data_IF_829398544321
#
_entry.id   IF_829398544321
#
_cell.length_a   1.000
_cell.length_b   1.000
_cell.length_c   1.000
_cell.angle_alpha   90.00
_cell.angle_beta   90.00
_cell.angle_gamma   90.00
#
_symmetry.space_group_name_H-M   'P 1'
#
loop_
_entity.id
_entity.type
_entity.pdbx_description
1 polymer ?
#
# COMPACT_ATOMS: atom_id res chain seq x y z
N UNK A 1 8.23 -48.97 38.80
CA UNK A 1 7.63 -48.26 39.90
C UNK A 1 6.26 -49.46 39.24
N UNK A 2 5.86 -49.84 40.48
CA UNK A 2 4.14 -50.88 40.51
C UNK A 2 3.15 -49.74 40.31
N UNK A 3 2.74 -49.31 39.14
CA UNK A 3 0.78 -48.29 39.87
C UNK A 3 -0.01 -49.08 40.27
N UNK A 4 -0.84 -48.77 41.49
CA UNK A 4 -1.49 -49.34 41.64
C UNK A 4 -2.96 -49.26 40.87
N UNK A 5 -3.71 -50.35 40.10
CA UNK A 5 -5.09 -49.82 39.05
C UNK A 5 -5.68 -48.30 39.66
N UNK A 6 -5.75 -48.36 40.99
CA UNK A 6 -6.82 -47.28 40.79
C UNK A 6 -6.18 -46.11 41.89
N UNK A 7 -4.67 -45.57 41.71
CA UNK A 7 -4.02 -44.62 41.57
C UNK A 7 -4.22 -43.75 40.19
N UNK A 8 -3.60 -44.54 39.13
CA UNK A 8 -3.91 -43.48 37.72
C UNK A 8 -5.16 -42.88 37.56
N UNK A 9 -6.14 -42.99 37.86
CA UNK A 9 -7.75 -42.69 37.44
C UNK A 9 -7.84 -41.37 38.51
N UNK A 10 -7.39 -41.39 40.30
CA UNK A 10 -6.92 -40.46 40.74
C UNK A 10 -5.95 -38.96 40.09
N UNK A 11 -4.75 -39.60 39.71
CA UNK A 11 -4.34 -38.75 38.93
C UNK A 11 -4.28 -37.68 37.81
N UNK A 12 -5.18 -38.57 36.92
CA UNK A 12 -6.26 -37.66 36.06
C UNK A 12 -6.45 -36.65 36.05
N UNK A 13 -7.91 -37.28 36.96
CA UNK A 13 -8.89 -36.56 37.36
C UNK A 13 -8.27 -35.34 38.09
N UNK A 14 -7.73 -35.44 39.01
CA UNK A 14 -6.95 -34.03 39.46
C UNK A 14 -5.84 -33.26 38.05
N UNK A 15 -5.36 -33.95 37.69
CA UNK A 15 -4.47 -33.01 36.54
C UNK A 15 -5.86 -31.87 35.37
N UNK A 16 -6.81 -33.09 35.16
CA UNK A 16 -7.82 -32.55 34.52
C UNK A 16 -8.46 -31.13 35.39
N UNK A 17 -8.88 -31.32 36.42
CA UNK A 17 -9.64 -30.15 37.86
C UNK A 17 -8.79 -29.14 37.77
N UNK A 18 -7.45 -29.17 37.75
CA UNK A 18 -6.50 -27.95 38.64
C UNK A 18 -5.92 -27.54 37.17
N UNK A 19 -5.78 -27.91 35.72
CA UNK A 19 -5.65 -27.42 34.31
C UNK A 19 -6.89 -25.90 34.48
N UNK A 20 -5.99 -24.91 34.00
CA UNK A 20 -6.43 -23.77 33.57
C UNK A 20 -7.20 -23.58 32.26
N UNK A 21 -6.95 -24.64 31.14
CA UNK A 21 -7.44 -24.46 30.34
C UNK A 21 -8.78 -25.35 30.06
N UNK A 22 -9.70 -24.82 29.48
CA UNK A 22 -10.89 -25.73 29.29
C UNK A 22 -10.94 -27.05 28.80
N UNK A 23 -11.29 -27.96 29.22
CA UNK A 23 -11.13 -29.62 28.53
C UNK A 23 -12.52 -29.85 27.92
N UNK A 24 -12.84 -30.73 26.80
CA UNK A 24 -13.90 -31.01 26.34
C UNK A 24 -13.67 -32.14 25.92
N UNK A 25 -14.16 -33.51 26.19
CA UNK A 25 -14.31 -34.81 25.58
C UNK A 25 -15.61 -34.83 24.91
N UNK A 26 -14.97 -35.13 23.11
CA UNK A 26 -16.74 -35.43 22.45
C UNK A 26 -16.98 -36.69 21.98
N UNK A 27 -17.80 -37.58 21.28
CA UNK A 27 -17.78 -38.33 21.02
C UNK A 27 -17.66 -38.54 19.20
N UNK A 28 -17.54 -39.53 18.27
CA UNK A 28 -17.54 -39.69 17.20
C UNK A 28 -18.99 -38.64 16.35
N UNK A 29 -19.77 -38.60 17.38
CA UNK A 29 -21.37 -37.86 16.51
C UNK A 29 -21.04 -36.56 16.98
N UNK A 30 -19.64 -35.80 17.97
CA UNK A 30 -19.69 -34.59 18.18
C UNK A 30 -20.92 -34.11 19.63
N UNK A 31 -21.47 -35.02 20.20
CA UNK A 31 -21.62 -34.54 22.01
C UNK A 31 -20.44 -34.69 22.80
N UNK A 32 -21.13 -33.71 23.74
CA UNK A 32 -19.94 -33.52 24.38
C UNK A 32 -20.42 -34.69 25.78
N UNK A 33 -19.15 -35.50 25.68
CA UNK A 33 -19.28 -36.41 26.81
C UNK A 33 -18.88 -36.19 28.24
N UNK A 34 -17.73 -35.21 28.27
CA UNK A 34 -17.04 -35.08 29.67
C UNK A 34 -16.49 -33.53 29.23
N UNK A 35 -16.90 -32.32 30.59
CA UNK A 35 -15.55 -31.33 30.72
C UNK A 35 -15.11 -30.93 31.71
N UNK A 36 -14.03 -30.26 32.06
CA UNK A 36 -13.59 -29.93 33.34
C UNK A 36 -13.80 -28.51 33.67
N UNK A 37 -13.39 -28.19 34.99
CA UNK A 37 -13.92 -26.79 35.68
C UNK A 37 -13.65 -26.01 34.81
N UNK A 38 -12.55 -25.86 34.28
CA UNK A 38 -12.42 -24.98 33.29
C UNK A 38 -12.91 -24.42 32.33
N UNK A 39 -13.49 -25.52 31.84
CA UNK A 39 -14.49 -25.09 30.74
C UNK A 39 -15.93 -24.43 31.07
N UNK A 40 -16.44 -24.96 32.01
CA UNK A 40 -17.53 -24.24 32.86
C UNK A 40 -17.30 -23.03 33.11
N UNK A 41 -16.23 -22.36 33.71
CA UNK A 41 -15.63 -20.89 33.58
C UNK A 41 -15.42 -20.49 32.64
N UNK A 42 -14.97 -20.79 31.59
CA UNK A 42 -14.53 -20.00 30.25
C UNK A 42 -15.93 -20.11 29.53
N UNK A 43 -17.10 -20.79 29.43
CA UNK A 43 -18.09 -20.87 28.69
C UNK A 43 -19.43 -20.31 29.04
N UNK A 44 -19.00 -20.24 30.40
CA UNK A 44 -20.61 -20.27 31.44
C UNK A 44 -21.20 -20.81 31.40
N UNK A 45 -21.76 -22.11 30.80
CA UNK A 45 -22.43 -23.03 30.97
C UNK A 45 -21.78 -24.08 31.76
N UNK A 46 -23.10 -24.55 32.77
CA UNK A 46 -22.60 -25.71 33.65
C UNK A 46 -22.23 -27.09 33.25
N UNK A 47 -21.38 -27.86 33.58
CA UNK A 47 -21.29 -29.13 33.22
C UNK A 47 -22.32 -29.88 32.91
N UNK A 48 -23.63 -30.09 33.64
CA UNK A 48 -25.04 -30.84 33.30
C UNK A 48 -25.89 -30.33 32.52
N UNK A 49 -25.28 -28.89 32.08
CA UNK A 49 -26.04 -28.06 30.58
C UNK A 49 -25.68 -28.54 29.05
N UNK A 50 -23.74 -28.83 29.53
CA UNK A 50 -23.23 -29.32 28.38
C UNK A 50 -23.25 -30.82 28.23
N UNK A 51 -23.54 -31.96 28.97
CA UNK A 51 -23.10 -33.19 28.88
C UNK A 51 -24.18 -33.47 27.95
N UNK A 52 -23.94 -34.40 27.07
CA UNK A 52 -24.79 -35.18 25.93
C UNK A 52 -25.36 -34.23 24.91
N UNK A 53 -25.17 -32.39 24.82
CA UNK A 53 -25.57 -31.95 23.93
C UNK A 53 -24.19 -31.99 22.81
N UNK A 54 -24.86 -31.30 21.59
CA UNK A 54 -23.57 -31.33 20.43
C UNK A 54 -22.35 -30.10 21.04
N UNK A 55 -21.61 -30.28 20.42
CA UNK A 55 -20.34 -28.90 21.14
C UNK A 55 -20.76 -27.66 20.16
N UNK A 56 -21.37 -27.97 18.90
CA UNK A 56 -22.41 -26.77 18.40
C UNK A 56 -22.48 -25.32 19.52
N UNK A 57 -23.19 -25.96 20.24
CA UNK A 57 -23.69 -25.52 21.36
C UNK A 57 -22.88 -23.37 21.79
N UNK A 58 -21.43 -24.59 21.66
CA UNK A 58 -20.43 -23.12 21.89
C UNK A 58 -20.36 -21.80 20.84
N UNK A 59 -21.06 -22.41 19.75
CA UNK A 59 -21.10 -21.22 18.26
C UNK A 59 -19.44 -20.95 17.77
N UNK A 60 -18.99 -21.92 17.85
CA UNK A 60 -17.32 -21.68 17.27
C UNK A 60 -17.18 -21.03 15.86
N UNK A 61 -16.61 -20.27 15.67
CA UNK A 61 -16.69 -19.59 14.02
C UNK A 61 -16.37 -20.41 13.48
N UNK A 62 -14.64 -21.66 13.56
CA UNK A 62 -14.85 -22.41 12.39
C UNK A 62 -16.10 -23.65 12.30
N UNK A 63 -16.72 -23.81 13.04
CA UNK A 63 -17.32 -24.76 13.01
C UNK A 63 -18.77 -24.63 12.51
N UNK A 64 -18.85 -23.07 12.38
CA UNK A 64 -20.59 -22.41 11.81
C UNK A 64 -20.88 -22.87 10.67
N UNK A 65 -20.36 -23.86 9.67
CA UNK A 65 -20.39 -24.68 8.35
C UNK A 65 -21.07 -25.61 8.56
N UNK A 66 -21.19 -26.70 9.49
CA UNK A 66 -21.36 -27.65 9.82
C UNK A 66 -23.02 -27.66 10.40
N UNK A 67 -24.10 -27.91 10.14
CA UNK A 67 -25.45 -27.79 10.51
C UNK A 67 -25.75 -29.54 10.81
N UNK A 68 -26.17 -29.44 11.99
CA UNK A 68 -26.33 -31.19 12.50
C UNK A 68 -28.37 -31.28 12.00
N UNK A 69 -28.10 -31.80 10.82
CA UNK A 69 -29.37 -32.56 10.28
C UNK A 69 -28.78 -33.26 8.98
N UNK A 70 -28.96 -34.92 9.31
CA UNK A 70 -29.33 -35.93 8.36
C UNK A 70 -28.48 -36.11 7.09
N UNK A 71 -27.05 -35.95 7.09
CA UNK A 71 -26.08 -36.73 5.92
C UNK A 71 -24.84 -36.19 6.61
N UNK A 72 -24.18 -37.56 6.65
CA UNK A 72 -22.23 -37.85 6.11
C UNK A 72 -21.48 -36.88 6.15
N UNK A 73 -21.49 -35.70 7.19
CA UNK A 73 -20.80 -34.92 6.77
C UNK A 73 -19.82 -34.64 8.65
N UNK A 74 -19.40 -35.93 8.78
CA UNK A 74 -18.10 -35.66 9.65
C UNK A 74 -17.62 -34.61 10.13
N UNK A 75 -17.43 -34.01 11.67
CA UNK A 75 -16.55 -32.81 11.99
C UNK A 75 -15.52 -33.02 11.29
N UNK A 76 -15.36 -31.40 10.78
CA UNK A 76 -13.80 -31.58 10.11
C UNK A 76 -12.24 -32.36 11.05
N UNK A 77 -12.25 -32.21 12.70
CA UNK A 77 -11.61 -32.56 13.55
C UNK A 77 -11.32 -34.22 13.26
N UNK A 78 -12.41 -34.94 12.85
CA UNK A 78 -12.42 -36.77 12.36
C UNK A 78 -11.65 -36.53 11.18
N UNK A 79 -11.78 -35.65 10.13
CA UNK A 79 -11.26 -35.86 8.93
C UNK A 79 -10.35 -35.66 8.52
N UNK A 80 -9.44 -34.47 9.31
CA UNK A 80 -8.24 -33.89 9.24
C UNK A 80 -7.22 -34.64 10.56
N UNK A 81 -7.54 -35.45 11.34
CA UNK A 81 -6.91 -35.87 12.12
C UNK A 81 -6.55 -35.20 13.54
N UNK A 82 -7.38 -34.22 13.37
CA UNK A 82 -6.64 -33.32 14.70
C UNK A 82 -6.65 -31.80 14.39
N UNK A 83 -6.46 -31.22 15.44
CA UNK A 83 -6.54 -29.58 15.44
C UNK A 83 -5.07 -29.10 16.19
N UNK A 84 -4.51 -28.32 15.56
CA UNK A 84 -3.14 -28.13 16.28
C UNK A 84 -3.28 -26.27 16.57
N UNK A 85 -3.16 -25.45 17.90
CA UNK A 85 -3.00 -24.20 17.41
C UNK A 85 -4.44 -23.26 16.46
N UNK A 86 -5.35 -23.40 16.16
CA UNK A 86 -5.98 -22.92 15.88
C UNK A 86 -6.51 -21.74 16.65
N UNK A 87 -6.48 -20.32 16.26
CA UNK A 87 -7.33 -19.28 16.57
C UNK A 87 -9.10 -19.00 16.18
N UNK A 88 -10.13 -19.33 17.23
CA UNK A 88 -11.45 -19.48 17.12
C UNK A 88 -11.98 -18.60 18.02
N UNK A 89 -13.03 -18.62 18.10
CA UNK A 89 -14.22 -17.63 18.84
C UNK A 89 -15.27 -18.49 19.16
N UNK A 90 -15.38 -17.99 20.12
CA UNK A 90 -17.15 -19.22 20.97
C UNK A 90 -18.04 -18.40 21.20
N UNK A 91 -19.25 -18.37 21.57
CA UNK A 91 -20.07 -17.68 22.20
C UNK A 91 -20.50 -18.23 23.78
N UNK A 92 -20.05 -17.49 24.25
CA UNK A 92 -20.74 -18.03 26.09
C UNK A 92 -21.83 -17.76 26.39
N UNK A 93 -22.74 -17.92 27.17
CA UNK A 93 -24.02 -18.78 27.68
C UNK A 93 -24.47 -17.05 27.50
N UNK A 94 -23.89 -16.31 28.20
CA UNK A 94 -23.94 -14.46 28.22
C UNK A 94 -24.27 -14.00 27.26
N UNK A 95 -24.11 -14.69 25.83
CA UNK A 95 -24.00 -14.14 24.24
C UNK A 95 -22.58 -13.14 24.08
N UNK A 96 -21.84 -12.90 25.50
CA UNK A 96 -20.41 -12.28 25.17
C UNK A 96 -19.73 -13.41 23.98
N UNK A 97 -18.49 -13.07 23.43
CA UNK A 97 -17.45 -13.63 22.93
C UNK A 97 -16.16 -13.64 23.13
N UNK A 98 -15.60 -14.99 23.27
CA UNK A 98 -14.33 -15.24 24.02
C UNK A 98 -13.46 -16.07 22.81
N UNK A 99 -12.54 -15.38 22.84
CA UNK A 99 -11.28 -15.62 21.64
C UNK A 99 -10.36 -16.70 22.57
N UNK A 100 -10.02 -17.55 21.50
CA UNK A 100 -9.31 -18.68 22.01
C UNK A 100 -8.69 -19.40 21.15
N UNK A 101 -7.56 -19.94 21.65
CA UNK A 101 -6.43 -21.22 21.11
C UNK A 101 -6.98 -22.46 21.49
N UNK A 102 -7.70 -23.10 20.34
CA UNK A 102 -7.87 -24.30 19.97
C UNK A 102 -6.81 -25.36 19.57
N UNK A 103 -6.86 -26.70 20.47
CA UNK A 103 -6.25 -28.09 20.11
C UNK A 103 -7.44 -29.03 20.71
N UNK A 104 -6.81 -30.15 19.50
CA UNK A 104 -7.73 -30.92 19.47
C UNK A 104 -7.24 -32.03 18.81
N UNK A 105 -7.23 -33.55 19.48
CA UNK A 105 -6.74 -34.45 19.10
C UNK A 105 -7.80 -35.81 19.10
N UNK A 106 -7.30 -37.05 18.16
CA UNK A 106 -8.64 -38.13 18.50
C UNK A 106 -7.92 -38.84 19.41
N UNK A 107 -9.50 -39.49 20.20
CA UNK A 107 -9.09 -40.69 20.98
C UNK A 107 -8.99 -41.98 20.15
N UNK A 108 -8.12 -42.51 20.50
CA UNK A 108 -8.79 -44.11 19.94
C UNK A 108 -8.51 -45.34 20.81
N UNK A 109 -9.11 -46.63 20.48
CA UNK A 109 -9.27 -47.75 21.47
C UNK A 109 -7.58 -48.60 20.53
N UNK A 110 -7.19 -49.92 21.62
CA UNK A 110 -6.56 -50.19 21.44
C UNK A 110 -6.56 -51.11 20.44
N UNK A 111 -8.05 -50.78 19.19
CA UNK A 111 -7.92 -52.23 18.17
C UNK A 111 -8.05 -50.49 16.77
N UNK A 112 -7.55 -49.41 17.44
CA UNK A 112 -7.15 -48.19 16.75
C UNK A 112 -8.49 -47.54 16.15
N UNK A 113 -9.60 -48.40 17.19
CA UNK A 113 -10.93 -47.44 15.86
C UNK A 113 -10.70 -46.11 16.91
N UNK A 114 -11.90 -44.89 16.15
CA UNK A 114 -12.19 -43.70 16.52
C UNK A 114 -13.46 -43.69 17.87
N UNK A 115 -13.15 -43.52 19.11
CA UNK A 115 -14.07 -43.35 19.81
C UNK A 115 -14.87 -41.85 20.05
N UNK A 116 -13.84 -40.99 20.05
CA UNK A 116 -13.90 -39.35 19.98
C UNK A 116 -12.82 -38.78 19.81
N UNK A 117 -12.86 -37.70 20.48
CA UNK A 117 -11.71 -36.64 20.56
C UNK A 117 -12.10 -35.96 22.20
N UNK A 118 -10.66 -35.61 22.06
CA UNK A 118 -10.01 -34.46 23.36
C UNK A 118 -10.21 -33.55 22.68
N UNK A 119 -11.22 -31.93 23.14
CA UNK A 119 -10.49 -30.44 22.53
C UNK A 119 -9.92 -29.50 23.98
N UNK A 120 -8.75 -29.21 23.53
CA UNK A 120 -8.57 -27.71 24.78
C UNK A 120 -8.71 -26.39 24.48
N UNK A 121 -9.20 -25.48 25.29
CA UNK A 121 -9.12 -23.94 25.07
C UNK A 121 -8.74 -23.37 25.64
N UNK A 122 -7.77 -22.70 25.09
CA UNK A 122 -6.77 -21.89 25.91
C UNK A 122 -7.27 -20.25 25.75
N UNK A 123 -7.62 -19.70 26.86
CA UNK A 123 -8.92 -18.00 26.74
C UNK A 123 -7.15 -17.32 26.54
N UNK A 124 -7.48 -16.27 25.25
CA UNK A 124 -6.78 -15.30 24.95
C UNK A 124 -6.90 -14.07 25.45
N UNK A 125 -8.41 -14.13 26.19
CA UNK A 125 -9.25 -12.77 27.08
C UNK A 125 -8.02 -11.74 27.34
N UNK A 126 -7.14 -12.17 28.38
CA UNK A 126 -5.88 -11.75 29.12
C UNK A 126 -4.84 -11.09 28.17
N UNK A 127 -4.37 -11.87 27.39
CA UNK A 127 -3.27 -11.61 26.21
C UNK A 127 -3.31 -10.74 25.40
N UNK A 128 -5.15 -10.74 24.72
CA UNK A 128 -5.33 -9.18 23.77
C UNK A 128 -5.83 -8.40 25.08
N UNK A 129 -6.34 -8.21 25.97
CA UNK A 129 -6.36 -7.07 27.16
C UNK A 129 -5.28 -6.75 27.41
N UNK A 130 -4.69 -7.14 27.21
CA UNK A 130 -2.64 -6.87 27.52
C UNK A 130 -2.27 -6.08 26.57
N UNK A 131 -2.56 -6.70 25.05
CA UNK A 131 -2.02 -6.44 23.84
C UNK A 131 -2.61 -5.16 23.48
N UNK A 132 -4.43 -4.36 23.98
CA UNK A 132 -4.95 -3.69 23.83
C UNK A 132 -3.99 -2.49 24.80
N UNK A 133 -4.28 -2.58 25.75
CA UNK A 133 -3.40 -1.41 27.23
C UNK A 133 -1.97 -1.35 26.64
N UNK A 134 -1.45 -2.41 25.95
CA UNK A 134 -0.05 -2.10 25.52
C UNK A 134 0.05 -0.83 24.13
N UNK A 135 -1.14 -1.23 23.00
CA UNK A 135 -1.32 -0.77 22.17
C UNK A 135 -1.76 1.08 22.72
N UNK A 136 -2.57 0.79 23.39
CA UNK A 136 -3.51 1.88 24.44
C UNK A 136 -2.24 2.80 25.04
N UNK A 137 -1.29 2.19 25.22
CA UNK A 137 -0.31 2.96 25.90
C UNK A 137 1.11 3.36 25.42
N UNK A 138 1.17 2.69 24.33
CA UNK A 138 2.03 3.29 23.11
C UNK A 138 1.29 3.94 22.73
N UNK A 139 -0.35 3.91 22.26
CA UNK A 139 -1.15 5.45 21.30
C UNK A 139 -0.78 6.53 22.27
N UNK A 140 -0.59 6.80 23.70
CA UNK A 140 -0.68 7.68 24.33
C UNK A 140 1.09 8.15 24.08
N UNK A 141 1.80 7.31 24.48
CA UNK A 141 3.58 7.57 24.55
C UNK A 141 3.50 7.91 22.86
N UNK A 142 2.81 8.20 21.89
CA UNK A 142 2.63 8.18 20.50
C UNK A 142 1.85 9.07 19.74
N UNK A 143 1.34 10.02 20.61
CA UNK A 143 0.54 11.20 19.67
C UNK A 143 1.80 12.52 19.13
N UNK A 144 2.72 12.19 19.29
CA UNK A 144 3.51 12.76 17.88
C UNK A 144 3.41 12.06 16.80
N UNK A 145 3.14 12.35 15.96
CA UNK A 145 2.67 12.17 14.08
C UNK A 145 3.63 11.61 13.83
N UNK A 146 4.93 11.43 14.48
CA UNK A 146 6.39 10.75 13.62
C UNK A 146 6.96 12.35 13.53
N UNK A 147 8.40 11.82 13.23
CA UNK A 147 9.29 13.22 13.13
C UNK A 147 8.67 14.16 11.81
N UNK A 148 8.04 14.62 12.16
CA UNK A 148 7.29 16.13 11.20
C UNK A 148 6.61 15.42 10.39
N UNK A 149 5.60 14.21 10.80
CA UNK A 149 4.83 13.85 9.79
C UNK A 149 5.43 12.39 8.62
N UNK A 150 6.72 12.32 8.91
CA UNK A 150 7.48 11.43 8.87
C UNK A 150 7.11 10.19 9.68
N UNK A 151 7.02 8.75 9.60
CA UNK A 151 6.46 7.59 10.15
C UNK A 151 7.34 6.84 9.81
N UNK A 152 8.59 6.04 10.96
CA UNK A 152 9.12 5.28 10.34
C UNK A 152 9.72 5.13 11.92
N UNK A 153 10.57 3.84 12.14
CA UNK A 153 11.85 3.22 13.86
C UNK A 153 12.70 2.32 13.09
N UNK A 154 12.87 2.23 11.96
CA UNK A 154 13.51 1.29 11.25
C UNK A 154 14.84 2.14 11.19
N UNK A 155 16.27 2.03 11.76
CA UNK A 155 17.21 2.23 11.40
C UNK A 155 17.74 3.29 9.94
N UNK A 156 17.21 2.65 8.99
CA UNK A 156 17.43 3.76 8.02
C UNK A 156 16.19 5.22 8.09
N UNK A 157 15.19 4.77 8.75
CA UNK A 157 14.47 6.12 8.99
C UNK A 157 15.12 7.16 10.22
N UNK A 158 15.92 6.43 10.96
CA UNK A 158 16.53 7.34 12.47
C UNK A 158 17.87 7.71 11.50
N UNK A 159 18.61 7.50 10.69
CA UNK A 159 19.38 8.19 10.26
C UNK A 159 19.14 9.35 9.60
N UNK A 160 17.69 8.86 8.43
CA UNK A 160 17.10 10.08 7.92
C UNK A 160 16.37 11.27 8.82
N UNK A 161 16.01 10.90 10.20
CA UNK A 161 15.43 11.85 11.03
C UNK A 161 17.04 12.97 11.42
N UNK A 162 17.95 12.26 12.14
CA UNK A 162 19.24 12.82 12.41
C UNK A 162 19.90 13.72 11.52
N UNK A 163 20.32 13.25 9.89
CA UNK A 163 20.33 13.65 8.73
C UNK A 163 19.71 15.16 8.38
N UNK A 164 18.32 15.04 8.41
CA UNK A 164 17.65 16.32 8.28
C UNK A 164 17.72 17.26 9.51
N UNK A 165 17.95 16.50 10.30
CA UNK A 165 17.81 17.60 12.09
C UNK A 165 18.98 18.45 12.14
N UNK A 166 20.24 17.62 11.36
CA UNK A 166 21.51 18.11 11.19
C UNK A 166 21.45 19.17 10.02
N UNK A 167 20.75 18.69 8.58
CA UNK A 167 20.63 20.12 7.51
C UNK A 167 19.51 20.52 8.07
N UNK A 168 18.83 20.75 8.44
CA UNK A 168 17.95 21.97 8.87
C UNK A 168 18.85 23.20 9.44
N UNK A 169 19.62 23.06 10.16
CA UNK A 169 20.29 24.56 10.46
C UNK A 169 21.12 25.08 10.06
N UNK A 170 21.55 24.80 8.95
CA UNK A 170 21.80 25.31 7.98
C UNK A 170 21.26 25.78 6.78
N UNK A 171 21.20 26.85 5.97
CA UNK A 171 20.68 27.46 5.28
C UNK A 171 21.49 26.88 3.71
N UNK A 172 22.16 26.15 3.47
CA UNK A 172 22.95 24.95 2.14
C UNK A 172 21.61 24.28 1.28
N UNK A 173 21.75 24.32 0.11
CA UNK A 173 20.70 23.68 -0.70
C UNK A 173 20.78 22.22 -0.09
N UNK A 174 18.92 21.80 -0.09
CA UNK A 174 19.35 20.44 0.33
C UNK A 174 18.99 19.73 -0.90
N UNK A 175 19.21 18.88 -1.69
CA UNK A 175 18.60 17.78 -2.59
C UNK A 175 17.71 16.35 -2.07
N UNK A 176 16.95 16.20 -2.31
CA UNK A 176 15.68 14.74 -1.51
C UNK A 176 16.09 14.20 -2.72
N UNK A 177 16.78 12.67 -2.60
CA UNK A 177 16.34 12.16 -3.57
C UNK A 177 15.92 10.99 -3.18
N UNK A 178 14.54 10.10 -3.94
CA UNK A 178 13.76 8.82 -3.71
C UNK A 178 13.11 8.39 -4.54
N UNK A 179 12.18 7.42 -4.71
CA UNK A 179 11.04 6.82 -5.65
C UNK A 179 9.66 7.78 -5.33
N UNK A 180 9.00 7.54 -5.83
CA UNK A 180 7.52 8.42 -5.95
C UNK A 180 7.13 7.90 -4.69
N UNK A 181 6.55 9.03 -3.73
CA UNK A 181 5.75 8.16 -2.52
C UNK A 181 6.33 7.99 -1.42
N UNK A 182 7.70 8.36 -1.44
CA UNK A 182 8.74 7.88 0.18
C UNK A 182 8.30 8.38 0.95
N UNK A 183 7.44 9.77 0.47
CA UNK A 183 7.63 11.01 1.58
C UNK A 183 8.52 12.34 1.40
N UNK A 184 9.15 12.48 0.35
CA UNK A 184 10.09 13.45 -0.37
C UNK A 184 9.63 15.28 0.40
N UNK A 185 8.10 14.90 0.09
CA UNK A 185 7.39 16.64 0.23
C UNK A 185 7.39 16.70 2.17
N UNK A 186 7.37 15.69 2.86
CA UNK A 186 6.73 15.75 3.56
C UNK A 186 8.26 15.96 4.94
N UNK A 187 9.49 15.36 4.60
CA UNK A 187 11.09 15.56 4.79
C UNK A 187 11.45 17.20 4.07
N UNK A 188 10.62 17.42 3.18
CA UNK A 188 11.00 18.96 3.10
C UNK A 188 10.56 20.16 3.46
N UNK A 189 9.38 19.35 4.28
CA UNK A 189 8.34 20.44 4.84
C UNK A 189 8.92 20.06 6.61
N UNK A 190 9.76 19.08 7.07
CA UNK A 190 10.38 18.42 8.41
C UNK A 190 11.68 19.60 8.33
N UNK A 191 12.91 20.19 7.26
CA UNK A 191 14.03 20.53 7.14
C UNK A 191 13.26 22.04 7.02
N UNK A 192 11.84 22.62 7.07
CA UNK A 192 11.63 24.14 7.11
C UNK A 192 11.51 24.43 8.34
N UNK A 193 10.40 23.38 9.08
CA UNK A 193 9.93 23.56 10.32
C UNK A 193 10.80 23.32 11.47
N UNK A 194 11.89 22.28 11.29
CA UNK A 194 13.48 22.43 12.05
C UNK A 194 14.52 23.85 11.64
N UNK A 195 13.73 24.94 10.66
CA UNK A 195 15.14 25.51 9.82
C UNK A 195 14.93 26.57 11.15
N UNK A 196 16.33 27.50 10.86
CA UNK A 196 16.05 29.12 11.61
C UNK A 196 14.83 30.18 10.71
N UNK A 197 14.12 29.31 9.70
CA UNK A 197 13.32 29.99 8.75
C UNK A 197 12.15 29.55 8.89
N UNK A 198 11.72 28.36 10.08
CA UNK A 198 10.47 27.51 10.09
C UNK A 198 8.97 28.74 10.63
N UNK A 199 9.65 30.20 11.06
CA UNK A 199 8.28 31.16 10.86
C UNK A 199 7.99 31.47 9.40
N UNK A 200 9.32 31.78 8.56
CA UNK A 200 8.76 32.00 7.33
C UNK A 200 8.22 31.26 5.94
N UNK A 201 7.65 31.88 5.35
CA UNK A 201 6.98 31.04 4.04
C UNK A 201 7.42 30.04 3.52
N UNK A 202 6.99 28.89 3.77
CA UNK A 202 7.17 27.82 3.12
C UNK A 202 6.07 27.35 1.88
N UNK A 203 6.89 27.70 0.39
CA UNK A 203 6.64 27.44 -1.06
C UNK A 203 6.94 26.54 -1.19
N UNK A 204 5.58 25.55 -1.81
CA UNK A 204 6.09 24.36 -2.85
C UNK A 204 5.54 24.56 -4.05
N UNK A 205 6.47 24.35 -5.10
CA UNK A 205 5.68 24.22 -6.48
C UNK A 205 6.60 23.01 -7.01
N UNK A 206 5.66 21.84 -7.56
CA UNK A 206 5.98 20.57 -8.01
C UNK A 206 6.31 21.47 -10.11
N UNK A 207 7.58 20.68 -10.62
CA UNK A 207 7.83 21.21 -11.77
C UNK A 207 7.40 20.69 -12.63
N UNK A 208 7.24 19.24 -12.76
CA UNK A 208 5.79 18.37 -13.76
C UNK A 208 4.52 18.98 -14.10
N UNK A 209 4.27 19.17 -13.13
CA UNK A 209 2.51 19.43 -13.60
C UNK A 209 2.14 20.71 -14.41
N UNK A 210 3.61 21.50 -14.95
CA UNK A 210 3.13 23.05 -15.64
C UNK A 210 3.84 23.42 -17.11
N UNK A 211 3.30 23.24 -17.88
CA UNK A 211 4.04 23.61 -19.28
C UNK A 211 5.06 24.93 -19.24
N UNK A 212 5.96 24.57 -20.03
CA UNK A 212 7.27 25.58 -20.05
C UNK A 212 7.12 26.77 -19.17
N UNK A 213 6.63 27.63 -19.96
CA UNK A 213 6.17 29.15 -20.20
C UNK A 213 5.14 29.51 -18.87
N UNK A 214 4.24 28.36 -18.52
CA UNK A 214 3.59 28.57 -17.19
C UNK A 214 4.40 28.15 -16.12
N UNK A 215 5.58 27.28 -16.21
CA UNK A 215 6.70 27.17 -14.54
C UNK A 215 7.23 28.61 -14.66
N UNK A 216 7.60 29.11 -15.58
CA UNK A 216 8.64 30.15 -15.59
C UNK A 216 7.76 30.89 -14.65
N UNK A 217 6.95 31.63 -15.38
CA UNK A 217 5.46 32.74 -14.79
C UNK A 217 5.23 32.50 -13.12
N UNK A 218 5.11 31.24 -12.78
CA UNK A 218 4.60 31.01 -11.63
C UNK A 218 5.93 31.04 -10.78
N UNK A 219 7.03 30.67 -10.97
CA UNK A 219 8.43 30.91 -10.50
C UNK A 219 8.65 32.24 -10.19
N UNK A 220 8.86 33.10 -11.44
CA UNK A 220 9.42 34.31 -11.03
C UNK A 220 9.10 35.10 -11.70
N UNK A 221 7.64 35.14 -11.52
CA UNK A 221 6.50 36.32 -11.94
C UNK A 221 6.64 37.14 -13.19
N UNK A 222 5.36 37.20 -13.59
CA UNK A 222 5.69 38.69 -14.89
C UNK A 222 5.16 39.40 -14.82
N UNK A 223 5.03 40.58 -15.93
CA UNK A 223 4.72 41.80 -15.59
C UNK A 223 4.02 42.18 -17.02
N UNK A 224 2.83 42.79 -16.52
CA UNK A 224 1.64 42.94 -17.46
C UNK A 224 1.77 42.99 -18.80
N UNK A 225 1.34 42.38 -19.83
CA UNK A 225 1.97 42.36 -21.19
C UNK A 225 3.15 41.47 -21.68
N UNK A 226 3.91 40.29 -20.91
CA UNK A 226 4.76 39.73 -21.10
C UNK A 226 4.69 38.10 -22.18
N UNK A 227 3.20 38.08 -21.74
CA UNK A 227 2.89 37.55 -22.94
C UNK A 227 1.72 37.43 -23.64
N UNK A 228 0.75 36.42 -24.21
CA UNK A 228 -0.37 36.83 -24.73
C UNK A 228 -1.35 35.55 -23.46
N UNK A 229 -2.40 36.91 -22.79
CA UNK A 229 -2.96 35.95 -22.29
C UNK A 229 -2.12 37.21 -20.48
N UNK A 230 -1.52 37.52 -20.51
CA UNK A 230 -0.59 38.76 -19.06
C UNK A 230 -1.21 39.85 -18.83
N UNK A 231 -2.71 39.75 -18.18
CA UNK A 231 -3.75 40.71 -18.21
C UNK A 231 -3.07 42.03 -16.83
N UNK A 232 -2.53 41.29 -16.25
CA UNK A 232 -1.80 42.47 -14.87
C UNK A 232 -0.30 41.19 -14.55
N UNK A 233 0.55 42.43 -13.88
CA UNK A 233 1.39 41.41 -13.11
C UNK A 233 1.37 40.99 -11.87
N UNK A 234 1.87 39.56 -11.70
CA UNK A 234 1.75 38.64 -10.91
C UNK A 234 3.05 38.13 -10.39
N UNK A 235 3.10 38.24 -9.11
CA UNK A 235 4.58 38.03 -8.16
C UNK A 235 5.05 36.52 -8.17
N UNK A 236 6.04 36.20 -8.42
CA UNK A 236 6.28 35.11 -8.86
C UNK A 236 7.03 33.77 -7.13
N UNK A 237 6.73 32.94 -7.34
CA UNK A 237 7.02 31.97 -6.29
C UNK A 237 7.65 32.06 -5.49
N UNK A 238 9.15 32.96 -5.70
CA UNK A 238 11.35 32.74 -5.46
C UNK A 238 10.41 34.22 -4.83
N UNK A 239 9.83 35.29 -4.96
CA UNK A 239 9.92 36.54 -4.46
C UNK A 239 8.49 36.19 -3.22
N UNK A 240 7.41 35.37 -3.51
CA UNK A 240 6.65 34.86 -2.30
C UNK A 240 7.45 34.12 -1.01
N UNK A 241 8.53 33.66 -1.25
CA UNK A 241 9.74 32.75 -0.56
C UNK A 241 10.25 33.24 0.48
N UNK A 242 10.32 34.54 -0.11
CA UNK A 242 11.12 35.73 0.41
C UNK A 242 11.22 35.76 1.98
N UNK A 243 12.68 35.52 2.47
CA UNK A 243 12.95 34.98 4.23
C UNK A 243 12.11 33.62 4.94
N UNK A 244 12.11 32.93 3.74
CA UNK A 244 11.43 31.76 3.85
C UNK A 244 12.14 30.23 3.23
N UNK A 245 11.33 29.45 2.59
CA UNK A 245 12.09 28.22 2.05
C UNK A 245 11.42 27.98 0.85
N UNK A 246 11.48 27.49 -0.52
CA UNK A 246 10.94 27.10 -1.48
C UNK A 246 11.40 25.55 -1.91
N UNK A 247 10.41 25.02 -2.35
CA UNK A 247 10.57 23.24 -2.14
C UNK A 247 10.10 23.24 -4.09
N UNK A 248 11.18 22.57 -4.38
CA UNK A 248 10.98 22.22 -5.85
C UNK A 248 11.06 21.49 -5.90
N UNK A 249 10.06 20.39 -6.26
CA UNK A 249 9.77 18.66 -6.30
C UNK A 249 9.84 18.35 -7.92
N UNK A 250 10.23 17.63 -8.56
CA UNK A 250 11.06 16.91 -9.45
C UNK A 250 11.83 17.90 -10.19
N UNK A 251 12.72 18.14 -9.39
CA UNK A 251 13.81 19.32 -10.23
C UNK A 251 14.72 18.73 -11.83
N UNK A 252 14.34 17.29 -11.55
CA UNK A 252 14.78 16.91 -12.81
C UNK A 252 14.03 16.83 -14.45
N UNK A 253 12.84 17.64 -13.98
CA UNK A 253 11.80 18.15 -14.80
C UNK A 253 11.79 19.24 -15.16
N UNK A 254 12.83 20.15 -15.21
CA UNK A 254 12.78 21.38 -14.78
C UNK A 254 13.28 21.88 -16.59
N UNK A 255 12.98 22.73 -17.34
CA UNK A 255 13.22 23.29 -18.78
C UNK A 255 14.58 23.62 -18.72
N UNK A 256 15.37 23.24 -19.72
CA UNK A 256 16.91 24.27 -19.47
C UNK A 256 16.94 25.80 -19.33
N UNK A 257 16.21 26.47 -20.01
CA UNK A 257 15.81 27.74 -19.82
C UNK A 257 15.50 28.50 -18.10
N UNK A 258 14.45 27.69 -17.53
CA UNK A 258 14.37 28.12 -16.76
C UNK A 258 15.85 27.63 -15.62
N UNK A 259 16.09 26.26 -15.48
CA UNK A 259 17.42 26.06 -14.89
C UNK A 259 18.39 26.79 -14.92
N UNK A 260 18.90 27.79 -16.08
CA UNK A 260 19.25 28.52 -15.56
C UNK A 260 19.32 30.17 -15.51
N UNK A 261 18.13 30.15 -14.99
CA UNK A 261 17.33 31.35 -13.81
C UNK A 261 17.41 30.60 -12.73
N UNK A 262 17.33 29.67 -12.77
CA UNK A 262 17.76 28.77 -10.92
C UNK A 262 18.88 28.89 -10.44
N UNK A 263 20.09 28.98 -11.68
CA UNK A 263 21.14 29.00 -11.08
C UNK A 263 21.16 31.02 -10.90
N UNK A 264 21.14 31.60 -11.38
CA UNK A 264 21.20 33.05 -11.02
C UNK A 264 20.52 33.12 -9.91
N UNK A 265 19.44 32.96 -9.18
CA UNK A 265 18.85 32.33 -8.09
C UNK A 265 19.73 31.91 -7.01
N UNK A 266 20.64 31.31 -7.34
CA UNK A 266 21.29 29.99 -6.69
C UNK A 266 22.71 31.29 -6.38
N UNK A 267 23.39 31.89 -7.25
CA UNK A 267 24.54 32.70 -6.98
C UNK A 267 24.22 34.21 -7.05
N UNK A 268 23.31 34.96 -6.97
CA UNK A 268 23.46 36.09 -7.13
C UNK A 268 22.22 36.99 -6.01
N UNK A 269 21.46 35.23 -5.35
CA UNK A 269 20.07 36.16 -4.86
C UNK A 269 18.87 36.94 -5.49
N UNK A 270 19.38 37.08 -6.80
CA UNK A 270 18.01 38.13 -7.48
C UNK A 270 17.37 37.14 -8.42
N UNK A 271 15.91 37.76 -8.53
CA UNK A 271 15.28 37.01 -9.97
C UNK A 271 15.27 38.18 -10.89
N UNK A 272 14.71 38.27 -12.28
CA UNK A 272 13.63 38.54 -13.42
C UNK A 272 12.49 37.91 -13.46
N UNK A 273 11.52 39.04 -13.50
CA UNK A 273 10.06 38.72 -13.73
C UNK A 273 10.12 38.55 -15.48
N UNK A 274 9.09 37.42 -15.64
CA UNK A 274 9.23 37.40 -17.37
C UNK A 274 8.26 38.57 -17.98
N UNK A 275 9.09 39.55 -19.11
CA UNK A 275 9.02 40.88 -19.80
C UNK A 275 9.76 42.06 -18.89
N UNK A 276 10.37 41.91 -18.11
CA UNK A 276 11.32 42.49 -17.35
C UNK A 276 12.65 42.40 -17.13
N UNK A 277 13.13 43.25 -17.01
CA UNK A 277 15.07 42.80 -16.88
C UNK A 277 15.12 43.63 -15.82
N UNK A 278 14.36 44.19 -14.65
CA UNK A 278 14.90 44.68 -13.41
C UNK A 278 14.81 43.18 -12.53
N UNK A 279 15.76 43.51 -11.47
CA UNK A 279 16.79 42.19 -10.38
C UNK A 279 15.67 42.45 -8.96
N UNK A 280 15.06 42.04 -8.96
CA UNK A 280 14.15 41.39 -7.31
C UNK A 280 15.23 40.70 -6.84
N UNK A 281 15.82 41.62 -5.63
CA UNK A 281 16.33 40.67 -4.54
C UNK A 281 15.86 39.42 -4.13
N UNK A 282 15.71 38.35 -3.63
CA UNK A 282 15.21 37.65 -3.09
C UNK A 282 16.53 36.71 -1.94
N UNK A 283 15.48 36.66 -0.68
CA UNK A 283 16.81 36.11 0.49
C UNK A 283 15.84 34.42 0.51
N UNK A 284 15.75 33.24 -0.14
CA UNK A 284 15.42 31.71 -0.14
C UNK A 284 16.45 31.03 -0.03
N UNK A 285 15.87 30.31 1.06
CA UNK A 285 16.39 28.82 1.18
C UNK A 285 15.64 27.47 0.23
N UNK A 286 16.28 26.73 -0.61
CA UNK A 286 16.29 25.99 -1.37
C UNK A 286 16.70 24.26 -1.47
N UNK A 287 15.25 23.82 -0.90
CA UNK A 287 14.60 22.49 -1.32
C UNK A 287 14.60 21.94 -2.34
N UNK A 288 15.54 21.02 -2.72
CA UNK A 288 14.99 20.17 -4.38
C UNK A 288 14.52 18.73 -3.80
N UNK A 289 13.28 18.61 -4.96
CA UNK A 289 13.39 16.74 -4.78
C UNK A 289 13.71 15.88 -6.21
N UNK A 290 13.84 14.99 -6.55
CA UNK A 290 13.91 14.10 -7.07
C UNK A 290 13.65 12.69 -6.80
N UNK A 291 12.98 12.13 -8.03
CA UNK A 291 13.27 10.46 -8.44
C UNK A 291 13.76 10.10 -9.42
N UNK A 292 14.18 11.20 -10.49
CA UNK A 292 15.44 10.77 -11.97
C UNK A 292 17.12 10.89 -10.96
N UNK A 293 17.53 10.11 -12.17
CA UNK A 293 19.26 10.37 -11.72
C UNK A 293 19.61 11.49 -12.59
N UNK A 294 19.82 12.47 -11.60
CA UNK A 294 20.58 13.66 -11.61
C UNK A 294 21.72 13.64 -12.99
N UNK A 295 22.72 12.42 -12.35
CA UNK A 295 24.00 12.03 -13.42
C UNK A 295 23.64 11.26 -14.91
N UNK A 296 22.85 10.93 -14.87
CA UNK A 296 22.37 10.36 -16.13
C UNK A 296 21.46 11.45 -17.02
N UNK A 297 20.68 12.38 -16.37
CA UNK A 297 20.48 13.26 -16.97
C UNK A 297 21.58 14.31 -17.74
N UNK A 298 22.35 14.58 -16.74
CA UNK A 298 23.39 15.20 -17.14
C UNK A 298 24.43 14.92 -18.62
N UNK A 299 24.66 13.61 -18.81
CA UNK A 299 24.93 12.84 -19.57
C UNK A 299 24.42 12.94 -21.12
N UNK A 300 22.87 12.72 -20.45
CA UNK A 300 22.01 13.55 -21.85
C UNK A 300 21.92 14.87 -22.21
N UNK A 301 22.34 15.64 -21.73
CA UNK A 301 22.43 17.19 -21.70
C UNK A 301 21.07 17.67 -21.46
N UNK A 302 20.34 17.29 -20.82
CA UNK A 302 19.01 17.46 -20.10
C UNK A 302 19.09 18.39 -18.76
N UNK A 303 20.34 18.40 -17.92
CA UNK A 303 19.95 19.08 -16.82
C UNK A 303 22.04 19.50 -17.11
N UNK A 304 21.68 20.39 -16.48
CA UNK A 304 22.90 21.32 -16.50
C UNK A 304 23.84 20.95 -15.38
N UNK A 305 25.41 20.81 -15.37
CA UNK A 305 26.18 20.23 -14.80
C UNK A 305 26.52 21.41 -13.49
N UNK A 306 26.88 22.57 -14.04
CA UNK A 306 26.59 23.86 -13.26
C UNK A 306 25.78 24.34 -12.23
N UNK A 307 24.28 23.66 -12.47
CA UNK A 307 22.98 23.79 -11.29
C UNK A 307 23.62 22.58 -10.42
N UNK A 308 23.88 21.53 -11.21
CA UNK A 308 24.17 20.12 -10.13
C UNK A 308 25.20 21.04 -8.96
N UNK A 309 26.11 21.38 -9.33
CA UNK A 309 27.15 21.45 -8.07
C UNK A 309 26.49 22.24 -7.61
N UNK A 310 25.87 23.29 -7.96
CA UNK A 310 24.72 24.84 -6.83
C UNK A 310 23.69 24.46 -6.32
N UNK A 311 23.43 22.98 -6.12
CA UNK A 311 21.72 22.29 -5.62
C UNK A 311 22.28 20.93 -4.71
N UNK A 312 23.21 20.25 -5.46
CA UNK A 312 23.57 19.15 -4.39
C UNK A 312 24.72 19.13 -3.57
N UNK A 313 24.39 20.14 -2.90
CA UNK A 313 25.17 20.29 -1.69
C UNK A 313 24.91 19.28 -0.24
N UNK A 314 24.07 19.10 -0.13
CA UNK A 314 23.24 18.14 0.93
C UNK A 314 22.57 17.59 0.35
N UNK A 315 22.65 16.34 -0.17
CA UNK A 315 22.09 15.26 -0.73
C UNK A 315 21.44 14.17 0.39
N UNK A 316 20.36 14.04 0.83
CA UNK A 316 19.67 13.31 1.19
C UNK A 316 18.65 12.16 0.33
N UNK A 317 18.93 10.97 1.04
CA UNK A 317 18.03 9.77 0.31
C UNK A 317 17.30 9.11 1.43
N UNK A 318 15.97 9.39 0.38
CA UNK A 318 15.20 8.35 0.95
C UNK A 318 15.20 7.36 0.87
N UNK A 319 14.48 5.91 1.91
CA UNK A 319 14.54 4.76 1.65
C UNK A 319 13.25 4.15 1.16
N UNK A 320 13.54 3.81 0.20
CA UNK A 320 12.20 2.86 -0.13
C UNK A 320 11.41 1.98 0.53
N UNK A 321 10.17 1.71 0.75
CA UNK A 321 9.47 1.10 1.43
C UNK A 321 10.12 -0.29 1.68
N UNK A 322 10.25 -1.12 0.98
CA UNK A 322 11.10 -2.43 0.90
C UNK A 322 12.22 -2.96 1.28
N UNK A 323 12.59 -1.24 1.32
CA UNK A 323 14.21 -1.14 2.74
C UNK A 323 14.26 -1.06 3.85
N UNK A 324 12.72 -0.85 4.04
CA UNK A 324 12.02 -0.26 5.71
C UNK A 324 10.86 -0.91 6.11
N UNK A 325 11.10 -2.62 5.56
CA UNK A 325 9.69 -3.26 5.84
C UNK A 325 9.19 -3.63 7.20
N UNK A 326 10.11 -3.22 8.45
CA UNK A 326 9.85 -2.88 9.72
C UNK A 326 9.00 -1.76 10.35
N UNK A 327 8.60 -0.69 9.15
CA UNK A 327 7.93 -0.01 9.53
C UNK A 327 6.70 0.35 9.17
N UNK A 328 6.41 -1.50 8.14
CA UNK A 328 5.07 -1.22 7.33
C UNK A 328 4.08 -1.61 8.29
N UNK A 329 3.59 -2.16 9.38
CA UNK A 329 3.13 -2.29 10.45
C UNK A 329 2.67 -1.23 11.25
N UNK A 330 3.48 -0.19 11.75
CA UNK A 330 3.56 1.30 11.94
C UNK A 330 2.73 2.01 11.24
N UNK A 331 2.97 1.72 10.15
CA UNK A 331 2.24 2.71 8.61
C UNK A 331 0.85 2.13 8.27
N UNK A 332 1.10 1.06 8.10
CA UNK A 332 -0.58 0.52 8.67
C UNK A 332 -1.19 0.93 9.54
N UNK A 333 -1.13 0.80 10.80
CA UNK A 333 -1.87 0.96 12.34
C UNK A 333 -2.35 2.26 11.80
N UNK A 334 -1.29 3.38 11.49
CA UNK A 334 -1.27 4.89 11.53
C UNK A 334 -2.63 5.08 10.58
N UNK A 335 -2.79 4.50 9.26
CA UNK A 335 -3.41 4.76 8.19
C UNK A 335 -4.71 4.09 8.18
N UNK A 336 -4.95 3.23 8.74
CA UNK A 336 -6.14 2.16 9.32
C UNK A 336 -6.86 3.47 10.33
N UNK A 337 -6.08 3.79 11.10
CA UNK A 337 -6.78 4.75 12.06
C UNK A 337 -7.38 5.95 11.56
N UNK A 338 -6.51 6.59 11.19
CA UNK A 338 -6.61 7.75 10.17
C UNK A 338 -8.07 7.57 9.32
N UNK A 339 -8.40 6.57 8.45
CA UNK A 339 -8.98 6.19 7.73
C UNK A 339 -10.70 5.50 8.61
N UNK A 340 -10.02 5.09 9.91
CA UNK A 340 -11.83 4.68 10.30
C UNK A 340 -12.03 6.28 11.13
N UNK A 341 -11.42 7.08 11.36
CA UNK A 341 -11.84 8.38 11.65
C UNK A 341 -12.43 9.22 10.98
N UNK A 342 -12.13 8.71 9.59
CA UNK A 342 -12.71 9.54 8.37
C UNK A 342 -14.12 9.09 7.96
N UNK A 343 -14.02 7.50 7.88
CA UNK A 343 -14.92 6.81 7.43
C UNK A 343 -16.22 6.62 8.97
N UNK A 344 -15.87 6.48 10.14
CA UNK A 344 -16.74 5.63 11.21
C UNK A 344 -17.36 4.18 11.13
N UNK A 345 -16.41 3.59 10.05
CA UNK A 345 -16.67 2.33 10.35
C UNK A 345 -15.92 2.03 11.49
N UNK A 346 -16.52 0.67 11.82
CA UNK A 346 -15.97 0.08 12.95
C UNK A 346 -14.90 -1.37 12.40
N UNK A 347 -13.94 -1.18 11.72
CA UNK A 347 -12.76 -1.87 11.18
C UNK A 347 -11.82 -1.20 12.14
N UNK A 348 -11.62 -2.73 12.94
CA UNK A 348 -10.28 -3.19 14.20
C UNK A 348 -9.17 -3.20 13.88
N UNK A 349 -8.75 -2.99 12.24
CA UNK A 349 -7.40 -3.95 12.17
C UNK A 349 -7.37 -4.65 10.54
N UNK A 350 -6.07 -5.31 10.45
CA UNK A 350 -6.07 -6.23 9.27
C UNK A 350 -5.65 -7.69 10.46
N UNK A 351 -5.90 -8.79 9.17
CA UNK A 351 -5.93 -10.00 9.55
C UNK A 351 -4.21 -10.37 9.39
N UNK A 352 -3.56 -11.45 10.12
CA UNK A 352 -2.52 -11.72 9.85
C UNK A 352 -2.01 -12.27 8.85
N UNK A 353 -3.00 -13.01 7.81
CA UNK A 353 -2.92 -13.27 6.61
C UNK A 353 -2.67 -11.98 6.17
N UNK A 354 -3.69 -11.06 6.12
CA UNK A 354 -3.54 -9.57 4.93
C UNK A 354 -2.41 -8.98 5.57
N UNK A 355 -1.66 -8.80 6.82
CA UNK A 355 -0.44 -8.13 7.11
C UNK A 355 0.28 -9.04 6.55
N UNK A 356 0.67 -10.20 6.53
CA UNK A 356 1.64 -10.80 5.51
C UNK A 356 1.68 -10.50 3.76
N UNK A 357 0.51 -10.24 3.44
CA UNK A 357 0.75 -10.03 1.95
C UNK A 357 1.37 -8.67 2.18
N UNK A 358 1.10 -7.39 3.11
CA UNK A 358 1.51 -5.87 2.89
C UNK A 358 3.15 -6.35 3.57
N UNK A 359 3.57 -7.13 4.37
CA UNK A 359 5.07 -7.21 4.66
C UNK A 359 5.72 -8.29 3.21
N UNK A 360 5.39 -8.86 2.45
CA UNK A 360 5.72 -9.32 1.39
C UNK A 360 5.75 -8.55 0.16
N UNK A 361 4.70 -7.64 -0.30
CA UNK A 361 5.22 -7.16 -0.95
C UNK A 361 5.66 -5.82 -1.67
N UNK A 362 6.44 -5.67 -2.53
CA UNK A 362 7.20 -4.64 -2.83
C UNK A 362 7.52 -3.21 -3.12
N UNK A 363 5.92 -2.94 -2.88
CA UNK A 363 5.51 -1.31 -2.85
C UNK A 363 6.43 -0.49 -4.06
N UNK A 364 5.81 -0.53 -5.00
CA UNK A 364 6.86 0.06 -5.65
C UNK A 364 6.49 1.66 -6.01
N UNK A 365 4.81 1.88 -5.56
CA UNK A 365 4.64 3.72 -4.92
C UNK A 365 4.76 3.74 -3.82
N UNK A 366 5.57 3.18 -2.99
CA UNK A 366 5.69 3.10 -1.86
C UNK A 366 4.55 3.54 -0.75
N UNK A 367 4.64 4.70 -0.06
CA UNK A 367 3.93 5.09 1.07
C UNK A 367 2.49 5.56 0.24
N UNK A 368 2.50 6.23 -0.51
CA UNK A 368 1.37 6.87 -1.64
C UNK A 368 0.76 5.58 -2.25
N UNK A 369 1.15 4.03 -2.51
CA UNK A 369 0.23 2.97 -2.69
C UNK A 369 -0.05 2.29 -1.49
N UNK A 370 0.52 2.29 -0.79
CA UNK A 370 0.33 1.50 0.63
C UNK A 370 -1.03 2.13 1.62
N UNK A 371 -0.84 3.76 1.39
CA UNK A 371 -2.39 4.63 1.44
C UNK A 371 -3.83 4.18 0.76
N UNK A 372 -3.07 4.02 -0.60
CA UNK A 372 -4.54 3.90 -1.46
C UNK A 372 -4.84 2.00 -1.30
N UNK A 373 -4.02 1.53 -1.39
CA UNK A 373 -4.35 -0.05 -0.86
C UNK A 373 -5.70 -0.32 0.50
N UNK A 374 -4.67 0.91 1.84
CA UNK A 374 -5.67 0.46 2.95
C UNK A 374 -7.14 1.60 2.23
N UNK A 375 -6.98 2.66 1.71
CA UNK A 375 -8.21 3.27 1.35
C UNK A 375 -9.36 2.49 0.50
N UNK A 376 -8.72 1.49 -0.98
CA UNK A 376 -9.86 0.52 -1.37
C UNK A 376 -10.12 -0.50 -0.32
N UNK A 377 -9.03 -1.15 0.54
CA UNK A 377 -9.92 -1.91 1.66
C UNK A 377 -10.87 -1.78 2.13
N UNK A 378 -10.57 -0.30 2.44
CA UNK A 378 -11.88 0.45 3.45
C UNK A 378 -13.14 0.52 2.96
N UNK A 379 -12.73 0.39 1.68
CA UNK A 379 -14.31 0.55 0.30
C UNK A 379 -14.63 -0.27 0.72
N UNK A 380 -14.30 -1.71 0.64
CA UNK A 380 -14.78 -3.00 0.46
C UNK A 380 -15.10 -3.77 1.56
N UNK A 381 -14.14 -3.46 3.06
CA UNK A 381 -14.70 -4.00 4.23
C UNK A 381 -15.73 -3.16 4.66
N UNK A 382 -16.91 -4.00 5.61
CA UNK A 382 -17.80 -2.86 5.80
C UNK A 382 -17.88 -2.65 7.28
N UNK A 383 -16.99 -3.89 8.31
CA UNK A 383 -16.90 -3.97 9.80
C UNK A 383 -16.05 -4.90 10.15
N UNK A 384 -15.46 -4.75 11.03
CA UNK A 384 -14.53 -5.77 11.41
C UNK A 384 -12.91 -6.03 11.10
N UNK A 385 -12.27 -6.79 10.54
CA UNK A 385 -10.57 -6.78 10.18
C UNK A 385 -11.07 -7.01 8.85
N UNK A 386 -9.72 -6.44 8.37
CA UNK A 386 -9.42 -6.25 6.34
C UNK A 386 -8.95 -7.91 6.71
N UNK A 387 -9.50 -8.55 5.48
CA UNK A 387 -8.68 -10.11 5.30
C UNK A 387 -8.68 -9.77 3.41
N UNK A 388 -7.69 -10.34 3.33
CA UNK A 388 -7.00 -10.56 2.15
C UNK A 388 -7.68 -10.27 0.90
N UNK A 389 -9.26 -10.60 0.91
CA UNK A 389 -10.29 -10.79 -0.04
C UNK A 389 -10.66 -9.31 -0.25
N UNK A 390 -10.14 -8.44 0.89
CA UNK A 390 -10.47 -7.04 0.75
C UNK A 390 -9.13 -6.05 0.18
N UNK A 391 -7.94 -6.56 -0.17
CA UNK A 391 -7.53 -6.37 -0.85
C UNK A 391 -7.27 -6.26 -2.58
N UNK A 392 -6.51 -5.11 -2.96
CA UNK A 392 -6.59 -5.24 -4.98
C UNK A 392 -6.03 -6.51 -5.31
N UNK A 393 -6.55 -7.59 -6.11
CA UNK A 393 -5.91 -8.44 -6.48
C UNK A 393 -4.74 -8.98 -7.01
N UNK A 394 -3.83 -7.90 -7.67
CA UNK A 394 -2.17 -7.60 -7.55
C UNK A 394 -1.65 -8.25 -6.29
N UNK A 395 -2.07 -7.61 -5.12
CA UNK A 395 -1.23 -7.58 -3.82
C UNK A 395 -2.10 -9.09 -3.46
N UNK A 396 -2.98 -9.78 -3.21
CA UNK A 396 -3.73 -11.27 -2.94
C UNK A 396 -3.19 -12.05 -3.48
N UNK A 397 -1.63 -12.44 -4.33
CA UNK A 397 -2.05 -13.58 -4.69
C UNK A 397 -2.64 -14.44 -5.84
N UNK A 398 -3.78 -13.97 -6.24
CA UNK A 398 -4.41 -14.04 -7.05
C UNK A 398 -3.93 -13.33 -8.43
N UNK A 399 -3.29 -14.22 -8.76
CA UNK A 399 -2.92 -13.68 -10.45
C UNK A 399 -3.91 -13.50 -10.92
N UNK A 400 -4.17 -11.96 -11.30
CA UNK A 400 -4.96 -11.16 -11.90
C UNK A 400 -4.81 -12.11 -13.54
N UNK A 401 -5.68 -12.50 -14.16
CA UNK A 401 -6.03 -12.80 -15.38
C UNK A 401 -5.18 -12.15 -15.79
N UNK A 402 -3.57 -12.40 -16.57
CA UNK A 402 -2.82 -11.34 -17.05
C UNK A 402 -3.18 -10.17 -17.82
N UNK A 403 -3.35 -9.04 -17.30
CA UNK A 403 -4.00 -7.96 -18.02
C UNK A 403 -3.84 -8.42 -19.59
N UNK A 404 -4.85 -8.85 -20.12
CA UNK A 404 -5.51 -9.36 -21.24
C UNK A 404 -3.50 -8.35 -21.91
N UNK A 405 -2.80 -9.49 -22.16
CA UNK A 405 -1.62 -8.99 -22.41
C UNK A 405 -1.86 -8.27 -23.75
N UNK A 406 -1.95 -6.87 -23.18
CA UNK A 406 -1.29 -5.62 -24.63
C UNK A 406 -0.71 -7.21 -25.53
N UNK A 407 -1.02 -7.46 -26.20
CA UNK A 407 -0.39 -8.38 -27.19
C UNK A 407 0.92 -7.75 -27.68
N UNK A 408 2.11 -8.46 -27.02
CA UNK A 408 2.93 -7.61 -27.64
C UNK A 408 2.79 -7.16 -28.71
N UNK A 409 2.85 -5.78 -29.10
CA UNK A 409 2.96 -5.30 -30.41
C UNK A 409 3.83 -5.54 -31.00
N UNK A 410 3.06 -6.91 -31.65
CA UNK A 410 3.43 -8.40 -32.70
C UNK A 410 3.84 -7.25 -34.11
N UNK A 411 5.15 -7.31 -33.86
CA UNK A 411 5.63 -6.89 -35.44
C UNK A 411 4.29 -6.17 -36.10
N UNK A 412 3.87 -5.34 -36.66
CA UNK A 412 3.48 -4.36 -37.44
C UNK A 412 3.04 -5.71 -38.50
N UNK A 413 1.72 -5.50 -38.90
CA UNK A 413 1.04 -6.92 -39.70
C UNK A 413 2.27 -6.89 -41.11
N UNK A 414 2.93 -7.43 -41.57
CA UNK A 414 4.04 -8.03 -42.26
C UNK A 414 4.12 -6.65 -43.33
N UNK A 415 4.79 -5.56 -43.51
CA UNK A 415 4.43 -4.49 -44.39
C UNK A 415 4.49 -5.07 -46.14
N UNK A 416 3.06 -5.48 -46.26
CA UNK A 416 2.72 -5.74 -47.35
C UNK A 416 3.72 -4.89 -48.65
N UNK A 417 4.21 -5.32 -49.66
CA UNK A 417 4.85 -4.46 -50.74
C UNK A 417 3.96 -3.62 -51.65
N UNK A 418 4.60 -2.82 -51.92
CA UNK A 418 4.01 -1.49 -53.25
C UNK A 418 3.03 -2.08 -54.03
N UNK A 419 3.44 -3.74 -54.63
CA UNK A 419 3.10 -4.19 -55.75
C UNK A 419 1.50 -5.07 -55.33
N UNK A 420 1.46 -5.77 -53.90
CA UNK A 420 0.94 -6.18 -53.77
C UNK A 420 0.00 -5.77 -53.38
N UNK A 421 -0.41 -4.55 -52.81
CA UNK A 421 -1.05 -3.18 -51.69
C UNK A 421 -2.01 -3.21 -53.56
N UNK A 422 -0.92 -2.65 -54.58
CA UNK A 422 -1.55 -2.29 -55.67
C UNK A 422 -2.31 -2.93 -56.55
N UNK A 423 -1.98 -4.74 -56.64
CA UNK A 423 -2.49 -6.23 -56.96
C UNK A 423 -3.79 -6.04 -56.34
N UNK A 424 -3.83 -6.29 -55.19
CA UNK A 424 -4.83 -6.16 -54.00
C UNK A 424 -5.95 -5.29 -54.34
N UNK A 425 -5.35 -3.79 -54.77
CA UNK A 425 -6.33 -2.69 -55.24
C UNK A 425 -7.33 -3.12 -56.06
N UNK A 426 -6.62 -3.25 -56.90
CA UNK A 426 -7.34 -3.44 -58.35
C UNK A 426 -8.13 -4.78 -57.85
N UNK A 427 -7.92 -6.10 -57.77
CA UNK A 427 -8.97 -7.44 -57.40
C UNK A 427 -10.11 -6.92 -56.75
N UNK A 428 -9.85 -5.67 -55.72
CA UNK A 428 -10.97 -5.09 -54.99
C UNK A 428 -11.98 -4.37 -55.61
N UNK A 429 -11.29 -3.69 -57.11
CA UNK A 429 -11.85 -2.75 -57.97
C UNK A 429 -12.10 -1.41 -57.10
N UNK A 430 -10.86 -0.87 -56.16
CA UNK A 430 -10.50 0.01 -55.72
C UNK A 430 -11.44 0.11 -54.80
N UNK A 431 -12.35 -0.63 -53.88
CA UNK A 431 -13.38 -0.84 -52.90
C UNK A 431 -12.14 -0.74 -51.56
N UNK A 432 -11.72 0.16 -50.82
CA UNK A 432 -10.55 0.02 -49.51
C UNK A 432 -11.26 -0.68 -48.87
N UNK A 433 -12.65 -0.61 -48.40
CA UNK A 433 -13.20 -2.07 -47.55
C UNK A 433 -12.67 -3.06 -48.25
N UNK A 434 -13.08 -4.26 -49.00
CA UNK A 434 -12.64 -5.09 -49.45
C UNK A 434 -10.89 -5.63 -49.62
N UNK A 435 -10.18 -4.39 -49.99
CA UNK A 435 -8.82 -4.63 -50.22
C UNK A 435 -8.34 -4.84 -48.30
N UNK A 436 -8.86 -3.77 -47.67
CA UNK A 436 -8.41 -4.18 -46.20
C UNK A 436 -9.18 -5.08 -45.71
N UNK A 437 -9.96 -6.45 -46.08
CA UNK A 437 -10.72 -7.63 -45.85
C UNK A 437 -9.63 -8.75 -46.25
N UNK A 438 -9.39 -8.51 -47.62
CA UNK A 438 -8.33 -9.81 -48.53
C UNK A 438 -6.93 -9.68 -48.39
N UNK A 439 -6.35 -8.39 -47.53
CA UNK A 439 -5.53 -8.39 -46.69
C UNK A 439 -5.42 -8.59 -45.24
N UNK A 440 -6.41 -8.95 -44.78
CA UNK A 440 -7.16 -9.50 -43.21
C UNK A 440 -6.25 -8.16 -42.30
N UNK A 441 -6.20 -7.43 -42.63
CA UNK A 441 -6.27 -6.02 -41.97
C UNK A 441 -7.47 -4.69 -41.90
N UNK A 442 -6.95 -4.21 -40.60
CA UNK A 442 -7.83 -3.16 -40.40
C UNK A 442 -7.96 -2.03 -41.47
N UNK A 443 -9.10 -0.95 -41.96
CA UNK A 443 -9.59 -0.40 -42.89
C UNK A 443 -8.70 0.73 -42.29
N UNK A 444 -7.79 1.43 -41.21
CA UNK A 444 -6.68 2.19 -40.91
C UNK A 444 -5.58 1.86 -40.91
N UNK A 445 -5.36 0.53 -40.87
CA UNK A 445 -3.68 0.39 -41.50
C UNK A 445 -4.25 0.04 -42.80
N UNK A 446 -4.60 -0.22 -43.75
CA UNK A 446 -4.83 0.05 -44.84
C UNK A 446 -4.66 1.28 -45.89
N UNK A 447 -5.32 2.31 -44.68
CA UNK A 447 -5.00 3.60 -45.10
C UNK A 447 -4.11 4.37 -45.04
N UNK A 448 -3.90 3.83 -43.84
CA UNK A 448 -1.47 4.29 -43.34
C UNK A 448 -0.48 3.66 -44.21
N UNK A 449 -0.84 2.55 -45.25
CA UNK A 449 -0.13 2.09 -45.98
C UNK A 449 -0.36 2.92 -47.18
N UNK A 450 -1.66 2.93 -47.48
CA UNK A 450 -1.56 4.05 -49.11
C UNK A 450 -0.74 5.38 -48.70
N UNK A 451 -1.43 6.02 -47.36
CA UNK A 451 -0.50 7.34 -47.36
C UNK A 451 1.09 7.01 -47.48
N UNK A 452 1.67 5.87 -46.91
CA UNK A 452 2.95 5.86 -46.71
C UNK A 452 3.58 5.58 -47.91
N UNK A 453 2.73 4.93 -49.01
CA UNK A 453 3.10 4.45 -50.56
C UNK A 453 3.21 5.24 -51.36
N UNK A 454 2.25 7.05 -51.08
CA UNK A 454 1.78 7.46 -51.92
C UNK A 454 0.95 7.18 -52.97
N UNK A 455 -0.43 6.38 -52.66
CA UNK A 455 -1.15 5.42 -53.77
C UNK A 455 -2.51 6.49 -53.42
N UNK A 456 -3.08 7.20 -54.41
CA UNK A 456 -4.51 7.41 -54.82
C UNK A 456 -4.78 6.61 -55.60
N UNK A 457 -6.25 6.69 -54.89
CA UNK A 457 -8.00 5.61 -55.16
C UNK A 457 -8.63 6.48 -55.77
N UNK A 458 -8.33 6.31 -57.50
CA UNK A 458 -9.66 7.19 -57.84
C UNK A 458 -10.58 6.64 -58.11
N UNK A 459 -11.92 6.84 -57.56
CA UNK A 459 -13.03 6.51 -57.29
C UNK A 459 -13.80 6.89 -58.77
N UNK A 460 -13.81 6.09 -59.39
CA UNK A 460 -14.62 5.76 -61.12
C UNK A 460 -16.12 6.09 -60.44
N UNK A 461 -16.98 6.57 -60.60
CA UNK A 461 -17.96 6.63 -60.64
C UNK A 461 -18.54 6.59 -61.77
N UNK A 462 -19.07 5.36 -62.31
CA UNK A 462 -20.30 4.88 -63.32
C UNK A 462 -21.56 4.92 -63.21
N UNK A 463 -22.08 5.75 -63.89
CA UNK A 463 -23.35 6.18 -63.83
C UNK A 463 -24.40 4.86 -64.00
#
# INVERSE_FOLDING_TARGET
MPSLPGQCERYWETVIHTMMDGLMVVDPQGLIVTVNPAMERLTGYGREELLGQSCTILNCDRCRGLKPQGSDKQCQLFRDGGVHQTHCTLTKKDGTTLPFLKNAAILRDEAGLVIGAVETLTDLSEISARDQVICHLRRELHRDDGFHGLLGRSPAMLQLDQLLTSAAGSDAPVVLYGESGTGKELAAAALHKLSPRAQGPFIKVNSAALNESLLESELFGHVKGAFTGADRTRVGRFEAAHRGSIFLDEIGDLPMATQIKLLRVLQEKTIEKVGDHRPVSVDVRIITATNQDLHLLMQQGRFREDLFFRINVIPIHLPPLRERREDIPLLVEHFLERSAAKTQKPITGLSREALEVFLNYRWPGNVRELINVIDYAFVLCKEGVILPEHLPGELGGKRAAPPRSRRPETAGPPRVSREELLNTLQAARGKKTRAAEMLGVSRVTLWKWLKDYDVQVETVVRD
#
